data_IF_815893275874
#
_entry.id   IF_815893275874
#
_cell.length_a   1.000
_cell.length_b   1.000
_cell.length_c   1.000
_cell.angle_alpha   90.00
_cell.angle_beta   90.00
_cell.angle_gamma   90.00
#
_symmetry.space_group_name_H-M   'P 1'
#
loop_
_entity.id
_entity.type
_entity.pdbx_description
1 polymer ?
#
# COMPACT_ATOMS: atom_id res chain seq x y z
N UNK A 1 11.59 -26.05 -28.12
CA UNK A 1 11.99 -26.02 -26.52
C UNK A 1 12.34 -24.73 -26.44
N UNK A 2 11.69 -23.89 -26.50
CA UNK A 2 12.12 -22.49 -25.28
C UNK A 2 10.47 -21.93 -24.74
N UNK A 3 9.80 -21.81 -23.23
CA UNK A 3 8.84 -21.28 -23.45
C UNK A 3 9.38 -20.25 -22.53
N UNK A 4 9.00 -18.92 -22.84
CA UNK A 4 8.27 -18.04 -22.56
C UNK A 4 9.05 -17.32 -21.36
N UNK A 5 10.07 -16.88 -21.03
CA UNK A 5 10.83 -16.15 -20.36
C UNK A 5 10.02 -14.39 -19.96
N UNK A 6 9.56 -14.49 -21.04
CA UNK A 6 9.20 -12.69 -20.62
C UNK A 6 7.72 -12.92 -20.11
N UNK A 7 6.74 -13.76 -20.51
CA UNK A 7 5.84 -13.69 -19.55
C UNK A 7 5.70 -13.68 -17.76
N UNK A 8 7.07 -14.29 -17.06
CA UNK A 8 6.57 -14.79 -16.28
C UNK A 8 7.26 -12.97 -15.38
N UNK A 9 7.45 -11.80 -16.44
CA UNK A 9 7.82 -10.75 -15.92
C UNK A 9 6.87 -9.82 -14.93
N UNK A 10 5.94 -10.20 -16.47
CA UNK A 10 4.69 -9.71 -15.94
C UNK A 10 3.13 -10.05 -15.24
N UNK A 11 3.79 -11.77 -14.72
CA UNK A 11 3.43 -12.09 -13.70
C UNK A 11 3.57 -11.82 -12.31
N UNK A 12 3.90 -10.76 -11.98
CA UNK A 12 3.71 -10.07 -10.63
C UNK A 12 2.14 -10.24 -10.39
N UNK A 13 1.60 -11.27 -9.96
CA UNK A 13 0.43 -11.71 -9.27
C UNK A 13 -0.75 -10.39 -9.37
N UNK A 14 -1.20 -10.68 -10.37
CA UNK A 14 -2.07 -9.69 -11.29
C UNK A 14 -3.42 -9.60 -10.61
N UNK A 15 -3.71 -10.38 -9.37
CA UNK A 15 -4.88 -10.32 -8.69
C UNK A 15 -4.95 -9.08 -7.98
N UNK A 16 -3.88 -8.03 -7.12
CA UNK A 16 -3.78 -6.96 -6.65
C UNK A 16 -3.37 -6.07 -7.42
N UNK A 17 -3.68 -5.07 -7.18
CA UNK A 17 -3.30 -3.34 -7.42
C UNK A 17 -2.63 -2.16 -6.55
N UNK A 18 -3.14 -2.81 -5.08
CA UNK A 18 -1.82 -2.45 -4.04
C UNK A 18 -2.13 -3.59 -3.22
N UNK A 19 -1.10 -3.49 -2.23
CA UNK A 19 -1.06 -4.78 -1.03
C UNK A 19 -0.19 -3.67 0.34
N UNK A 20 -1.35 -3.56 0.90
CA UNK A 20 -0.52 -2.96 2.18
C UNK A 20 -0.22 -4.11 3.37
N UNK A 21 0.97 -3.85 3.85
CA UNK A 21 1.34 -5.05 5.34
C UNK A 21 1.57 -4.80 6.23
N UNK A 22 0.96 -4.66 7.01
CA UNK A 22 1.31 -3.64 8.58
C UNK A 22 2.04 -1.99 8.48
N UNK A 23 1.31 -1.51 7.33
CA UNK A 23 1.80 -0.33 7.18
C UNK A 23 1.88 0.76 8.32
N UNK A 24 2.89 1.42 9.01
CA UNK A 24 2.89 1.93 10.21
C UNK A 24 3.54 3.32 9.48
N UNK A 25 3.24 4.72 10.64
CA UNK A 25 3.98 6.03 10.12
C UNK A 25 3.94 6.90 11.33
N UNK A 26 4.83 6.73 11.89
CA UNK A 26 5.29 7.49 12.97
C UNK A 26 5.91 9.44 12.46
N UNK A 27 5.45 9.80 13.64
CA UNK A 27 6.09 11.63 12.91
C UNK A 27 6.83 11.59 14.71
N UNK A 28 7.72 11.70 14.90
CA UNK A 28 8.41 11.43 16.63
C UNK A 28 7.14 10.72 17.34
N UNK A 29 6.48 11.52 18.21
CA UNK A 29 5.86 10.83 19.17
C UNK A 29 4.00 10.53 18.45
N UNK A 30 3.85 11.29 17.65
CA UNK A 30 2.34 11.31 16.86
C UNK A 30 2.61 9.72 16.00
N UNK A 31 1.49 9.26 16.53
CA UNK A 31 1.18 7.89 15.46
C UNK A 31 0.43 8.00 14.64
N UNK A 32 0.64 8.39 13.44
CA UNK A 32 -0.41 8.81 12.58
C UNK A 32 -1.19 7.64 10.90
N UNK A 33 -0.10 6.13 10.59
CA UNK A 33 -0.93 5.08 11.10
C UNK A 33 -0.27 3.89 11.71
N UNK A 34 -1.23 2.91 12.16
CA UNK A 34 -0.89 2.03 13.32
C UNK A 34 -1.32 0.51 12.59
N UNK A 35 -0.44 0.43 11.75
CA UNK A 35 0.09 -1.39 11.13
C UNK A 35 -1.79 -1.17 10.29
N UNK A 36 -1.45 -0.64 9.09
CA UNK A 36 -2.34 -0.74 7.96
C UNK A 36 -2.50 -1.97 7.34
N UNK A 37 -3.18 -3.06 7.17
CA UNK A 37 -2.75 -3.78 6.41
C UNK A 37 -4.35 -4.16 4.95
N UNK A 38 -4.33 -4.12 3.98
CA UNK A 38 -5.17 -4.31 2.92
C UNK A 38 -4.92 -4.56 1.18
N UNK A 39 -5.79 -5.50 1.12
CA UNK A 39 -5.32 -5.63 -0.75
C UNK A 39 -6.28 -5.10 -1.52
N UNK A 40 -6.09 -4.43 -2.21
CA UNK A 40 -7.05 -4.12 -3.89
C UNK A 40 -6.98 -4.08 -5.03
N UNK A 41 -8.05 -5.60 -5.14
CA UNK A 41 -7.95 -5.66 -6.19
C UNK A 41 -8.09 -4.79 -7.76
N UNK A 42 -7.20 -5.09 -8.87
CA UNK A 42 -7.36 -4.62 -9.95
C UNK A 42 -8.60 -4.18 -10.21
N UNK A 43 -9.02 -2.47 -10.78
CA UNK A 43 -10.21 -2.28 -11.03
C UNK A 43 -11.27 -2.13 -10.18
N UNK A 44 -10.65 -2.75 -8.73
CA UNK A 44 -11.42 -2.04 -7.57
C UNK A 44 -11.60 -1.22 -7.07
N UNK A 45 -12.44 -0.32 -6.76
CA UNK A 45 -12.53 1.16 -6.44
C UNK A 45 -12.69 0.74 -4.71
N UNK A 46 -11.93 1.51 -3.56
CA UNK A 46 -12.01 1.77 -1.98
C UNK A 46 -11.64 3.51 -1.80
N UNK A 47 -12.88 3.49 -0.78
CA UNK A 47 -12.98 5.12 -0.18
C UNK A 47 -12.10 5.16 1.31
N UNK A 48 -11.33 5.72 1.45
CA UNK A 48 -10.65 6.39 2.64
C UNK A 48 -11.71 6.99 3.82
N UNK A 49 -12.19 6.91 4.66
CA UNK A 49 -12.89 7.98 5.09
C UNK A 49 -12.73 7.94 6.65
N UNK A 50 -12.72 9.11 7.39
CA UNK A 50 -12.32 9.18 8.54
C UNK A 50 -12.19 11.01 8.76
N UNK A 51 -12.22 11.42 10.27
CA UNK A 51 -12.29 12.60 10.56
C UNK A 51 -11.05 13.04 10.44
N UNK A 52 -11.16 14.86 9.86
CA UNK A 52 -9.73 15.50 10.12
C UNK A 52 -8.78 14.78 11.24
N UNK A 53 -7.49 14.47 10.83
CA UNK A 53 -6.78 14.38 11.77
C UNK A 53 -6.28 12.43 11.52
N UNK A 54 -7.37 11.72 11.37
CA UNK A 54 -7.21 10.27 10.76
C UNK A 54 -6.47 9.75 10.58
N UNK A 55 -5.59 10.63 9.51
CA UNK A 55 -3.93 9.86 9.29
C UNK A 55 -4.55 9.02 7.79
N UNK A 56 -5.31 9.55 7.19
CA UNK A 56 -5.64 9.69 5.24
C UNK A 56 -4.63 10.04 4.70
N UNK A 57 -4.43 11.36 4.33
CA UNK A 57 -3.24 12.40 3.97
C UNK A 57 -2.03 11.65 3.88
N UNK A 58 -1.62 10.99 5.39
CA UNK A 58 -0.45 10.21 5.66
C UNK A 58 -0.48 8.59 5.00
N UNK A 59 -1.64 7.99 4.76
CA UNK A 59 -1.66 6.69 3.92
C UNK A 59 -1.72 7.18 2.81
N UNK A 60 -1.93 8.21 1.89
CA UNK A 60 -2.09 8.58 0.48
C UNK A 60 -0.86 8.36 0.35
N UNK A 61 -0.08 9.98 1.33
CA UNK A 61 1.68 9.74 1.25
C UNK A 61 2.19 8.54 0.80
N UNK A 62 2.39 8.00 2.14
CA UNK A 62 2.42 6.04 2.06
C UNK A 62 2.86 5.42 0.78
N UNK A 63 0.90 5.57 0.19
CA UNK A 63 1.29 4.50 -0.78
C UNK A 63 1.84 5.30 -1.79
N UNK A 64 1.66 6.76 -2.31
CA UNK A 64 2.42 7.62 -3.35
C UNK A 64 3.99 7.42 -3.33
N UNK A 65 4.39 7.04 -2.49
CA UNK A 65 5.92 7.11 -2.39
C UNK A 65 6.42 8.06 -1.65
N UNK A 66 5.54 9.56 -1.36
CA UNK A 66 6.37 10.66 -0.98
C UNK A 66 6.84 10.46 0.50
N UNK A 67 6.23 9.86 1.16
CA UNK A 67 6.54 9.04 2.40
C UNK A 67 6.70 7.74 3.00
N UNK A 68 8.46 7.08 3.67
CA UNK A 68 8.28 5.91 3.14
C UNK A 68 7.48 5.63 4.73
N UNK A 69 6.81 4.03 4.65
CA UNK A 69 6.72 3.95 5.57
C UNK A 69 7.61 3.45 7.17
N UNK A 70 6.98 3.56 8.73
CA UNK A 70 7.86 3.40 9.52
C UNK A 70 7.82 2.19 9.95
N UNK A 71 7.30 1.12 9.42
CA UNK A 71 6.96 0.20 9.46
C UNK A 71 6.37 -0.70 8.43
N UNK A 72 6.46 -2.11 7.85
CA UNK A 72 5.52 -2.91 7.07
C UNK A 72 6.21 -2.68 5.55
N UNK A 73 5.20 -2.94 4.37
CA UNK A 73 5.17 -2.86 2.87
C UNK A 73 4.14 -2.34 2.18
N UNK A 74 4.25 -1.70 1.57
CA UNK A 74 3.45 -1.36 0.24
C UNK A 74 4.17 -1.97 -0.92
N UNK A 75 3.20 -2.76 -1.91
CA UNK A 75 3.38 -3.42 -2.63
C UNK A 75 2.31 -2.91 -4.36
#
# INVERSE_FOLDING_TARGET
MTLNVAASRLQGSGAHALELDGVARHFGALVALSGISMRIAAGERRAVLGSNGAGKTTLFNAITGDFMPSAGRIR
#
